data_IF_839222000073
#
_entry.id   IF_839222000073
#
_cell.length_a   1.000
_cell.length_b   1.000
_cell.length_c   1.000
_cell.angle_alpha   90.00
_cell.angle_beta   90.00
_cell.angle_gamma   90.00
#
_symmetry.space_group_name_H-M   'P 1'
#
loop_
_entity.id
_entity.type
_entity.pdbx_description
1 polymer ?
#
# COMPACT_ATOMS: atom_id res chain seq x y z
N UNK A 1 -19.32 -0.13 -33.13
CA UNK A 1 -19.55 0.21 -31.67
C UNK A 1 -18.01 0.85 -31.81
N UNK A 2 -18.39 2.23 -31.16
CA UNK A 2 -16.78 2.66 -30.89
C UNK A 2 -15.76 2.06 -29.65
N UNK A 3 -14.84 1.94 -30.02
CA UNK A 3 -13.75 1.11 -28.87
C UNK A 3 -13.72 2.14 -28.12
N UNK A 4 -13.50 1.98 -27.32
CA UNK A 4 -13.17 3.38 -25.78
C UNK A 4 -11.50 2.96 -25.48
N UNK A 5 -11.52 1.83 -25.50
CA UNK A 5 -9.69 1.31 -24.93
C UNK A 5 -9.01 1.86 -25.98
N UNK A 6 -7.55 2.48 -25.23
CA UNK A 6 -6.67 2.52 -26.11
C UNK A 6 -5.66 1.43 -26.55
N UNK A 7 -5.35 1.54 -27.73
CA UNK A 7 -4.27 0.74 -28.34
C UNK A 7 -3.35 0.39 -27.34
N UNK A 8 -2.75 0.75 -26.84
CA UNK A 8 -2.13 0.41 -25.79
C UNK A 8 -1.56 -0.58 -24.73
N UNK A 9 -3.48 -0.14 -23.92
CA UNK A 9 -3.89 -0.67 -23.28
C UNK A 9 -4.66 -2.36 -23.61
N UNK A 10 -5.21 -2.61 -24.92
CA UNK A 10 -5.69 -3.79 -25.27
C UNK A 10 -4.54 -4.52 -25.55
N UNK A 11 -3.38 -3.85 -25.80
CA UNK A 11 -2.13 -4.99 -26.21
C UNK A 11 -1.36 -5.19 -24.72
N UNK A 12 -1.87 -4.71 -23.79
CA UNK A 12 -1.30 -5.00 -22.58
C UNK A 12 -1.90 -6.47 -21.55
N UNK A 13 -0.89 -7.71 -21.82
CA UNK A 13 -1.23 -9.23 -21.51
C UNK A 13 -1.19 -9.48 -19.97
N UNK A 14 -2.43 -9.80 -19.67
CA UNK A 14 -2.27 -9.89 -17.94
C UNK A 14 -0.92 -10.47 -17.34
N UNK A 15 -0.75 -10.56 -16.09
CA UNK A 15 0.49 -10.80 -15.75
C UNK A 15 0.27 -12.31 -15.41
N UNK A 16 1.01 -13.40 -15.86
CA UNK A 16 0.92 -14.48 -15.68
C UNK A 16 1.15 -14.94 -14.84
N UNK A 17 1.71 -14.44 -13.13
CA UNK A 17 1.45 -14.83 -12.19
C UNK A 17 0.42 -15.08 -11.19
N UNK A 18 -0.84 -14.14 -11.60
CA UNK A 18 -2.13 -13.83 -11.12
C UNK A 18 -2.69 -15.39 -11.39
N UNK A 19 -2.59 -16.01 -12.40
CA UNK A 19 -3.07 -17.05 -13.06
C UNK A 19 -2.47 -18.25 -12.09
N UNK A 20 -1.30 -17.94 -11.56
CA UNK A 20 -1.09 -19.20 -10.33
C UNK A 20 -1.86 -19.11 -9.32
N UNK A 21 -1.95 -17.49 -8.72
CA UNK A 21 -2.89 -17.64 -7.29
C UNK A 21 -4.29 -17.90 -7.47
N UNK A 22 -4.69 -17.77 -8.82
CA UNK A 22 -6.51 -18.29 -8.53
C UNK A 22 -6.06 -19.72 -8.33
N UNK A 23 -4.92 -20.42 -9.57
CA UNK A 23 -5.51 -22.22 -9.53
C UNK A 23 -4.83 -22.52 -7.74
N UNK A 24 -3.67 -22.16 -7.22
CA UNK A 24 -3.22 -22.14 -5.46
C UNK A 24 -4.73 -21.87 -5.09
N UNK A 25 -5.09 -21.09 -5.09
CA UNK A 25 -6.38 -20.70 -4.40
C UNK A 25 -7.89 -21.83 -4.49
N UNK A 26 -7.37 -22.71 -4.92
CA UNK A 26 -8.68 -23.87 -5.50
C UNK A 26 -7.72 -24.85 -5.03
N UNK A 27 -6.49 -24.48 -4.16
CA UNK A 27 -6.03 -26.34 -4.19
C UNK A 27 -5.66 -26.15 -2.09
N UNK A 28 -6.91 -26.15 -1.47
CA UNK A 28 -6.83 -26.36 -0.01
C UNK A 28 -5.59 -26.84 0.31
N UNK A 29 -4.97 -28.10 -0.07
CA UNK A 29 -3.77 -28.70 0.45
C UNK A 29 -2.20 -28.42 -0.05
N UNK A 30 -2.75 -26.95 -0.77
CA UNK A 30 -0.99 -26.49 -1.45
C UNK A 30 -0.64 -25.76 -0.31
N UNK A 31 0.68 -26.05 -0.26
CA UNK A 31 1.89 -25.08 1.10
C UNK A 31 2.05 -23.82 -0.39
N UNK A 32 1.70 -22.77 -0.26
CA UNK A 32 1.94 -21.44 -1.15
C UNK A 32 3.35 -21.31 -1.01
N UNK A 33 4.16 -21.34 -2.23
CA UNK A 33 5.47 -20.43 -1.84
C UNK A 33 5.77 -19.22 -2.50
N UNK A 34 4.81 -18.79 -3.07
CA UNK A 34 4.54 -17.80 -4.35
C UNK A 34 4.33 -16.19 -3.91
N UNK A 35 3.93 -16.11 -3.04
CA UNK A 35 3.66 -14.28 -2.23
C UNK A 35 4.06 -14.95 -0.96
N UNK A 36 4.65 -13.60 -0.60
CA UNK A 36 5.68 -13.17 0.66
C UNK A 36 5.07 -12.69 1.42
N UNK A 37 3.91 -13.45 2.23
CA UNK A 37 2.76 -12.30 3.04
C UNK A 37 2.79 -12.88 4.71
N UNK A 38 3.03 -11.86 5.75
CA UNK A 38 2.82 -12.11 7.00
C UNK A 38 1.74 -13.64 7.44
N UNK A 39 2.45 -14.29 8.01
CA UNK A 39 1.51 -15.70 8.83
C UNK A 39 0.91 -15.40 9.98
N UNK A 40 0.46 -14.15 9.99
CA UNK A 40 0.14 -13.79 11.43
C UNK A 40 -0.39 -12.55 11.21
N UNK A 41 -2.09 -12.64 11.71
CA UNK A 41 -2.76 -11.96 12.28
C UNK A 41 -2.30 -10.05 13.00
N UNK A 42 -2.45 -9.80 12.53
CA UNK A 42 -2.14 -8.12 12.90
C UNK A 42 -2.35 -7.96 14.34
N UNK A 43 -1.15 -7.37 14.96
CA UNK A 43 -1.23 -7.55 16.36
C UNK A 43 -2.74 -6.83 16.87
N UNK A 44 -3.85 -7.48 18.43
CA UNK A 44 -4.47 -6.90 18.85
C UNK A 44 -4.71 -5.01 19.18
N UNK A 45 -3.47 -4.83 19.36
CA UNK A 45 -3.52 -3.35 19.49
C UNK A 45 -4.10 -2.28 18.49
N UNK A 46 -3.36 -2.85 17.08
CA UNK A 46 -3.51 -2.35 16.12
C UNK A 46 -4.81 -2.39 15.10
N UNK A 47 -5.53 -3.71 15.29
CA UNK A 47 -6.94 -3.93 15.49
C UNK A 47 -7.81 -3.37 15.83
N UNK A 48 -7.33 -3.10 17.22
CA UNK A 48 -8.77 -2.27 18.01
C UNK A 48 -8.51 -0.59 17.53
N UNK A 49 -6.93 0.06 17.32
CA UNK A 49 -7.19 1.25 17.21
C UNK A 49 -7.61 1.33 15.89
N UNK A 50 -7.77 0.77 14.70
CA UNK A 50 -8.41 0.70 13.83
C UNK A 50 -9.93 0.80 13.68
N UNK A 51 -10.55 -0.13 14.59
CA UNK A 51 -12.14 -0.13 14.59
C UNK A 51 -12.53 1.14 15.58
N UNK A 52 -11.58 1.56 17.09
CA UNK A 52 -11.86 2.75 17.32
C UNK A 52 -11.82 3.57 16.71
N UNK A 53 -11.13 4.28 15.78
CA UNK A 53 -11.18 5.09 14.61
C UNK A 53 -11.96 4.95 14.13
N UNK A 54 -12.87 3.95 13.60
CA UNK A 54 -14.14 4.04 12.61
C UNK A 54 -14.95 4.45 13.87
N UNK A 55 -15.50 4.08 14.75
CA UNK A 55 -16.37 4.27 15.87
C UNK A 55 -16.19 5.96 16.15
N UNK A 56 -15.02 6.28 16.16
CA UNK A 56 -14.57 7.78 16.32
C UNK A 56 -15.06 8.63 15.33
N UNK A 57 -15.69 7.91 14.08
CA UNK A 57 -16.22 8.69 12.57
C UNK A 57 -15.03 8.91 11.94
N UNK A 58 -13.44 8.80 11.88
CA UNK A 58 -12.61 9.18 11.91
C UNK A 58 -11.98 8.97 10.16
N UNK A 59 -13.11 8.98 9.41
CA UNK A 59 -12.92 8.55 8.16
C UNK A 59 -13.25 9.82 6.55
N UNK A 60 -12.35 10.91 7.25
CA UNK A 60 -12.54 11.80 6.51
C UNK A 60 -11.35 12.00 5.49
N UNK A 61 -11.32 13.19 4.29
CA UNK A 61 -10.14 13.18 3.70
C UNK A 61 -9.05 13.52 4.42
N UNK A 62 -8.01 13.12 3.96
CA UNK A 62 -6.58 14.27 4.30
C UNK A 62 -6.04 14.45 3.41
N UNK A 63 -4.87 15.87 4.04
CA UNK A 63 -3.97 16.41 2.91
C UNK A 63 -3.75 15.15 1.96
N UNK A 64 -2.94 15.64 0.80
CA UNK A 64 -2.47 15.37 -0.25
C UNK A 64 -1.46 14.01 -0.36
N UNK A 65 -0.34 14.85 1.12
CA UNK A 65 0.57 14.16 1.71
C UNK A 65 0.54 13.08 2.35
N UNK A 66 -0.84 13.06 2.84
CA UNK A 66 -1.18 11.80 3.81
C UNK A 66 -1.62 12.54 5.25
N UNK A 67 -2.12 12.17 5.73
CA UNK A 67 -2.63 11.92 7.48
C UNK A 67 -1.19 12.66 8.23
N UNK A 68 -1.28 13.91 9.15
CA UNK A 68 -0.31 14.91 9.36
C UNK A 68 0.49 14.00 10.58
N UNK A 69 -0.62 13.76 11.62
CA UNK A 69 -0.09 13.19 12.23
C UNK A 69 0.74 11.75 12.14
N UNK A 70 -0.10 10.73 11.33
CA UNK A 70 0.96 9.27 10.46
C UNK A 70 2.71 9.87 10.31
N UNK A 71 2.27 11.33 9.60
CA UNK A 71 4.15 11.82 8.85
C UNK A 71 5.02 11.76 10.14
N UNK A 72 4.58 12.83 11.18
CA UNK A 72 5.39 13.07 12.05
C UNK A 72 6.00 11.27 12.88
N UNK A 73 4.63 10.62 13.11
CA UNK A 73 5.19 9.35 13.94
C UNK A 73 6.00 8.40 12.80
N UNK A 74 6.01 8.82 11.72
CA UNK A 74 7.03 8.06 11.26
C UNK A 74 8.35 8.75 10.59
N UNK A 75 8.19 10.16 11.13
CA UNK A 75 9.41 10.98 11.40
C UNK A 75 10.43 10.35 12.38
N UNK A 76 9.35 10.43 13.66
CA UNK A 76 9.80 10.03 14.52
C UNK A 76 10.86 8.99 15.06
N UNK A 77 9.60 7.66 14.25
CA UNK A 77 10.30 6.28 14.44
C UNK A 77 11.53 5.93 13.70
N UNK A 78 11.94 6.75 12.15
CA UNK A 78 12.71 6.65 11.27
C UNK A 78 14.01 7.24 12.11
N UNK A 79 14.02 8.09 12.94
CA UNK A 79 15.34 8.60 13.59
C UNK A 79 15.47 7.76 14.78
N UNK A 80 14.42 7.14 15.47
CA UNK A 80 14.84 6.29 16.56
C UNK A 80 15.51 5.45 16.48
N UNK A 81 14.69 4.51 14.94
CA UNK A 81 14.95 3.23 14.79
C UNK A 81 16.43 3.05 13.54
N UNK A 82 16.20 4.30 13.42
CA UNK A 82 17.46 4.66 11.87
C UNK A 82 18.57 5.73 12.07
N UNK A 83 18.33 6.55 13.04
CA UNK A 83 19.02 8.02 13.01
C UNK A 83 19.10 8.66 11.96
N UNK A 84 17.71 8.78 11.27
CA UNK A 84 17.72 9.15 9.68
C UNK A 84 16.26 10.32 10.31
N UNK A 85 16.64 11.99 10.29
CA UNK A 85 15.67 12.97 9.67
C UNK A 85 14.89 13.15 9.32
N UNK A 86 14.02 13.21 8.58
CA UNK A 86 12.96 13.90 7.94
C UNK A 86 12.26 14.84 8.08
N UNK A 87 12.24 15.88 7.36
CA UNK A 87 10.88 17.00 7.87
C UNK A 87 10.05 15.85 7.17
N UNK A 88 8.70 16.02 8.62
CA UNK A 88 7.36 15.62 8.03
C UNK A 88 6.02 16.45 7.13
N UNK A 89 6.79 17.75 7.09
CA UNK A 89 6.18 18.66 6.33
C UNK A 89 6.37 18.13 4.72
N UNK A 90 7.51 17.99 4.33
CA UNK A 90 8.35 17.99 3.09
C UNK A 90 8.85 16.99 2.46
N UNK A 91 8.85 15.82 3.34
CA UNK A 91 10.26 14.88 3.14
C UNK A 91 9.29 13.58 3.00
N UNK A 92 8.09 13.48 3.22
CA UNK A 92 6.98 12.78 3.91
C UNK A 92 5.95 12.49 3.02
N UNK A 93 5.71 11.26 2.21
CA UNK A 93 4.08 10.86 1.41
C UNK A 93 3.93 9.71 2.30
N UNK A 94 2.63 9.67 2.69
CA UNK A 94 1.58 8.64 2.95
C UNK A 94 0.70 8.62 1.18
N UNK A 95 1.51 7.01 0.61
CA UNK A 95 0.70 6.58 -0.30
C UNK A 95 -0.50 5.41 -0.25
N UNK A 96 -1.03 5.24 -1.14
CA UNK A 96 -2.67 3.76 -1.57
C UNK A 96 -1.34 2.70 -1.84
N UNK A 97 -0.45 2.26 -0.56
CA UNK A 97 0.43 1.09 -0.64
C UNK A 97 1.94 1.66 -1.93
N UNK A 98 2.69 0.82 -1.59
CA UNK A 98 3.88 1.12 -2.01
C UNK A 98 3.93 1.57 -3.98
N UNK A 99 3.22 0.66 -4.55
CA UNK A 99 3.01 0.72 -5.62
C UNK A 99 2.62 2.65 -6.16
N UNK A 100 1.54 2.88 -5.35
CA UNK A 100 1.67 4.11 -5.61
C UNK A 100 3.33 5.34 -5.73
N UNK A 101 3.25 5.28 -4.48
CA UNK A 101 4.66 5.35 -4.17
C UNK A 101 6.03 5.33 -5.14
N UNK A 102 5.83 4.04 -6.06
CA UNK A 102 6.89 3.69 -6.89
C UNK A 102 6.26 4.33 -8.02
N UNK A 103 4.88 4.45 -8.74
CA UNK A 103 4.78 5.33 -9.67
C UNK A 103 4.90 6.61 -9.76
N UNK A 104 4.54 7.41 -8.85
CA UNK A 104 4.70 8.89 -8.20
C UNK A 104 6.34 9.29 -8.37
N UNK A 105 7.35 8.29 -7.39
CA UNK A 105 8.81 8.14 -8.04
C UNK A 105 8.92 8.47 -9.28
N UNK A 106 8.54 7.31 -10.35
CA UNK A 106 9.11 7.22 -11.29
C UNK A 106 8.74 8.38 -12.26
N UNK A 107 7.14 8.86 -12.28
CA UNK A 107 6.57 9.95 -13.02
C UNK A 107 7.46 11.36 -12.57
N UNK A 108 7.77 10.96 -11.03
CA UNK A 108 8.94 12.65 -11.16
C UNK A 108 9.95 12.78 -11.28
N UNK A 109 10.77 11.53 -11.88
CA UNK A 109 11.80 11.36 -12.26
C UNK A 109 12.51 11.34 -13.65
N UNK A 110 11.12 10.57 -14.47
CA UNK A 110 11.08 10.45 -15.81
C UNK A 110 10.34 11.35 -16.62
#
# INVERSE_FOLDING_TARGET
>A
MRDFLSKRVVSLEPSGIRKFFDIVSEMPDAISLGVGEPDFDTPWRVREEGIYSLERGRTFYTSNAGLKELRYEISEYLERKYELVYDPNHEITVTVGGSEGIDIAMRTIL
#
